data_IF_717132231702
#
_entry.id   IF_717132231702
#
_cell.length_a   1.000
_cell.length_b   1.000
_cell.length_c   1.000
_cell.angle_alpha   90.00
_cell.angle_beta   90.00
_cell.angle_gamma   90.00
#
_symmetry.space_group_name_H-M   'P 1'
#
loop_
_entity.id
_entity.type
_entity.pdbx_description
1 polymer ?
#
# COMPACT_ATOMS: atom_id res chain seq x y z
N UNK A 1 43.97 29.63 18.94
CA UNK A 1 43.25 29.45 17.90
C UNK A 1 42.39 28.44 16.94
N UNK A 2 43.53 27.93 16.93
CA UNK A 2 42.93 26.26 16.27
C UNK A 2 41.71 25.10 16.89
N UNK A 3 42.38 25.65 18.68
CA UNK A 3 40.76 24.16 18.87
C UNK A 3 39.66 24.91 19.15
N UNK A 4 39.51 26.29 18.56
CA UNK A 4 38.24 27.27 18.66
C UNK A 4 37.71 26.49 17.35
N UNK A 5 38.64 27.07 15.98
CA UNK A 5 38.18 26.97 14.87
C UNK A 5 37.58 25.14 14.73
N UNK A 6 38.24 24.44 15.52
CA UNK A 6 37.90 22.86 15.60
C UNK A 6 36.84 22.61 16.09
N UNK A 7 36.39 23.05 17.14
CA UNK A 7 35.39 23.57 18.09
C UNK A 7 33.63 24.08 17.02
N UNK A 8 34.25 24.85 16.62
CA UNK A 8 32.74 25.54 15.40
C UNK A 8 32.90 25.05 14.51
N UNK A 9 33.66 23.85 14.19
CA UNK A 9 33.55 23.01 12.52
C UNK A 9 32.76 22.11 12.95
N UNK A 10 33.52 21.18 14.43
CA UNK A 10 32.37 19.81 14.84
C UNK A 10 30.90 20.44 15.41
N UNK A 11 30.80 21.66 15.55
CA UNK A 11 29.09 22.49 16.24
C UNK A 11 28.75 22.32 14.70
N UNK A 12 28.98 22.87 14.19
CA UNK A 12 28.60 23.11 12.50
C UNK A 12 28.16 21.84 11.67
N UNK A 13 29.39 20.64 12.04
CA UNK A 13 28.80 19.04 11.50
C UNK A 13 27.67 18.77 12.32
N UNK A 14 27.79 19.13 13.75
CA UNK A 14 26.37 18.12 14.12
C UNK A 14 25.38 18.70 14.13
N UNK A 15 24.99 20.25 14.23
CA UNK A 15 24.18 20.72 13.92
C UNK A 15 23.28 20.40 12.08
N UNK A 16 24.44 20.48 11.38
CA UNK A 16 23.95 19.83 10.00
C UNK A 16 23.76 18.42 9.80
N UNK A 17 24.34 17.51 11.11
CA UNK A 17 23.56 16.25 10.75
C UNK A 17 22.12 16.07 11.39
N UNK A 18 22.11 16.95 12.28
CA UNK A 18 20.61 17.03 13.55
C UNK A 18 19.62 17.72 12.62
N UNK A 19 19.88 18.67 11.33
CA UNK A 19 18.88 19.22 11.03
C UNK A 19 18.39 18.03 9.50
N UNK A 20 19.56 17.21 9.13
CA UNK A 20 19.42 16.52 8.25
C UNK A 20 18.42 15.41 8.78
N UNK A 21 18.93 14.58 9.64
CA UNK A 21 18.20 14.07 10.59
C UNK A 21 16.66 14.10 10.42
N UNK A 22 16.15 15.56 11.43
CA UNK A 22 15.16 15.75 11.55
C UNK A 22 14.10 15.84 9.70
N UNK A 23 14.75 16.15 9.27
CA UNK A 23 14.02 16.42 7.57
C UNK A 23 13.84 14.84 7.07
N UNK A 24 14.93 14.13 7.14
CA UNK A 24 14.90 12.65 6.93
C UNK A 24 13.85 11.84 7.95
N UNK A 25 13.44 12.10 9.04
CA UNK A 25 12.27 12.00 9.62
C UNK A 25 11.33 12.43 9.45
N UNK A 26 10.70 13.53 9.16
CA UNK A 26 9.44 14.52 8.67
C UNK A 26 9.30 13.52 7.12
N UNK A 27 10.10 13.25 5.95
CA UNK A 27 9.95 12.83 5.25
C UNK A 27 9.34 11.15 5.20
N UNK A 28 10.07 10.57 6.19
CA UNK A 28 9.68 9.03 6.90
C UNK A 28 8.09 8.92 7.29
N UNK A 29 8.44 9.85 7.90
CA UNK A 29 6.49 10.18 8.75
C UNK A 29 5.54 9.97 7.72
N UNK A 30 6.22 11.57 6.67
CA UNK A 30 4.77 11.31 5.44
C UNK A 30 4.68 10.40 4.50
N UNK A 31 5.74 9.47 4.07
CA UNK A 31 5.79 8.03 3.76
C UNK A 31 4.90 7.06 4.23
N UNK A 32 5.38 7.43 5.38
CA UNK A 32 3.94 6.16 6.01
C UNK A 32 2.43 6.61 6.44
N UNK A 33 2.17 7.52 6.74
CA UNK A 33 0.74 8.76 6.14
C UNK A 33 0.65 8.18 4.55
N UNK A 34 1.18 8.04 3.68
CA UNK A 34 0.88 7.70 2.43
C UNK A 34 0.47 6.69 1.67
N UNK A 35 1.21 5.46 2.47
CA UNK A 35 1.11 3.95 2.56
C UNK A 35 -0.29 3.93 3.14
N UNK A 36 -0.38 4.45 4.64
CA UNK A 36 -1.86 3.70 5.40
C UNK A 36 -3.31 4.20 4.38
N UNK A 37 -2.90 5.64 3.85
CA UNK A 37 -3.61 6.24 3.06
C UNK A 37 -4.05 5.34 1.84
N UNK A 38 -2.84 5.14 1.04
CA UNK A 38 -3.48 4.42 0.31
C UNK A 38 -3.89 2.75 0.06
N UNK A 39 -3.53 2.12 1.47
CA UNK A 39 -3.85 1.36 1.51
C UNK A 39 -5.27 1.27 1.78
N UNK A 40 -5.73 2.10 2.35
CA UNK A 40 -7.25 1.97 2.64
C UNK A 40 -8.19 2.76 1.56
N UNK A 41 -7.61 3.56 0.88
CA UNK A 41 -8.22 3.54 -0.56
C UNK A 41 -8.25 2.39 -1.20
N UNK A 42 -7.34 1.54 -1.10
CA UNK A 42 -7.30 0.69 -1.84
C UNK A 42 -8.40 -0.94 -1.36
N UNK A 43 -8.08 -1.05 -0.06
CA UNK A 43 -9.70 -1.71 1.16
C UNK A 43 -11.03 -1.07 0.50
N UNK A 44 -11.16 0.16 0.25
CA UNK A 44 -12.47 0.78 0.18
C UNK A 44 -12.71 0.88 -1.65
N UNK A 45 -11.54 0.77 -2.09
CA UNK A 45 -12.18 -0.23 -3.67
C UNK A 45 -12.29 -1.13 -3.91
N UNK A 46 -11.75 -2.30 -2.75
CA UNK A 46 -12.31 -3.40 -3.26
C UNK A 46 -13.63 -4.03 -2.81
N UNK A 47 -13.88 -3.06 -1.54
CA UNK A 47 -15.17 -3.55 -0.95
C UNK A 47 -16.11 -2.56 -1.77
N UNK A 48 -15.72 -1.78 -2.40
CA UNK A 48 -17.07 -1.30 -3.40
C UNK A 48 -17.42 -2.54 -4.75
N UNK A 49 -15.49 -2.75 -4.90
CA UNK A 49 -16.56 -3.97 -5.93
C UNK A 49 -17.35 -5.23 -5.60
N UNK A 50 -16.62 -5.86 -4.57
CA UNK A 50 -17.47 -6.70 -3.75
C UNK A 50 -19.37 -6.15 -3.90
N UNK A 51 -19.64 -4.91 -3.24
CA UNK A 51 -20.48 -4.74 -3.11
C UNK A 51 -21.54 -4.50 -4.88
N UNK A 52 -20.75 -3.91 -5.59
CA UNK A 52 -21.03 -3.81 -7.15
C UNK A 52 -21.48 -5.37 -7.70
N UNK A 53 -20.54 -6.33 -7.34
CA UNK A 53 -20.68 -7.56 -7.68
C UNK A 53 -22.23 -7.97 -7.14
N UNK A 54 -22.37 -7.96 -6.23
CA UNK A 54 -23.30 -8.68 -4.91
C UNK A 54 -24.70 -7.46 -5.77
N UNK A 55 -24.74 -6.58 -6.08
CA UNK A 55 -25.52 -5.98 -6.64
C UNK A 55 -26.61 -6.27 -8.04
N UNK A 56 -25.13 -6.90 -8.99
CA UNK A 56 -25.42 -7.67 -10.15
C UNK A 56 -26.15 -8.63 -10.18
N UNK A 57 -25.74 -9.71 -9.49
CA UNK A 57 -25.86 -10.94 -9.77
C UNK A 57 -26.09 -11.90 -7.85
N UNK A 58 -26.90 -11.98 -7.58
CA UNK A 58 -27.85 -13.16 -6.02
C UNK A 58 -26.54 -14.32 -5.70
N UNK A 59 -26.06 -14.72 -6.55
CA UNK A 59 -25.18 -15.63 -7.15
C UNK A 59 -24.22 -14.87 -6.08
N UNK A 60 -23.56 -13.67 -6.16
CA UNK A 60 -22.27 -13.37 -5.80
C UNK A 60 -22.29 -12.57 -4.15
N UNK A 61 -23.63 -12.34 -3.86
CA UNK A 61 -23.86 -11.91 -1.98
C UNK A 61 -22.67 -12.60 -1.10
N UNK A 62 -22.74 -14.27 -1.46
CA UNK A 62 -22.01 -14.65 0.00
C UNK A 62 -20.80 -14.50 -0.53
N UNK A 63 -19.83 -14.67 -1.51
CA UNK A 63 -18.69 -14.26 -1.50
C UNK A 63 -17.92 -12.92 -1.79
N UNK A 64 -19.54 -12.32 -2.25
CA UNK A 64 -18.72 -10.71 -2.15
C UNK A 64 -18.71 -10.03 -0.18
N UNK A 65 -19.75 -10.86 0.25
CA UNK A 65 -19.89 -10.45 1.72
C UNK A 65 -18.48 -11.28 2.54
N UNK A 66 -17.94 -12.31 2.34
CA UNK A 66 -17.07 -12.25 2.74
C UNK A 66 -15.71 -11.87 2.52
N UNK A 67 -15.74 -11.37 1.59
CA UNK A 67 -14.59 -10.40 0.91
C UNK A 67 -14.68 -9.32 1.62
N UNK A 68 -15.73 -8.63 2.06
CA UNK A 68 -16.16 -7.02 2.98
C UNK A 68 -15.89 -7.61 4.51
N UNK A 69 -16.10 -8.88 5.09
CA UNK A 69 -15.74 -9.39 6.06
C UNK A 69 -14.31 -9.36 6.61
N UNK A 70 -13.27 -9.58 5.52
CA UNK A 70 -11.76 -9.67 5.77
C UNK A 70 -11.51 -8.44 5.25
N UNK A 71 -10.47 -7.50 6.29
CA UNK A 71 -10.24 -6.32 6.31
C UNK A 71 -8.88 -6.72 5.67
N UNK A 72 -7.70 -5.56 5.21
CA UNK A 72 -6.62 -5.51 5.20
C UNK A 72 -5.92 -5.12 6.26
N UNK A 73 -4.67 -6.14 6.47
CA UNK A 73 -4.17 -5.19 7.74
C UNK A 73 -2.45 -5.75 7.02
N UNK A 74 -1.85 -4.47 7.36
CA UNK A 74 -0.64 -4.18 6.45
C UNK A 74 0.10 -5.38 7.07
N UNK A 75 0.89 -6.47 6.26
CA UNK A 75 1.88 -7.66 6.87
C UNK A 75 0.86 -8.79 6.86
N UNK A 76 -0.67 -8.94 6.71
CA UNK A 76 -1.61 -9.59 6.73
C UNK A 76 -2.40 -9.50 5.73
N UNK A 77 -1.94 -10.10 4.63
CA UNK A 77 -2.93 -9.87 3.21
C UNK A 77 -3.09 -10.99 2.94
N UNK A 78 -2.82 -12.16 3.59
CA UNK A 78 -3.19 -13.66 3.21
C UNK A 78 -4.80 -13.80 3.43
N UNK A 79 -5.62 -13.52 4.30
CA UNK A 79 -6.90 -13.60 4.44
C UNK A 79 -7.73 -12.85 3.19
N UNK A 80 -7.68 -11.48 3.29
CA UNK A 80 -8.28 -10.53 2.31
C UNK A 80 -8.01 -11.01 0.78
N UNK A 81 -6.82 -11.79 0.62
CA UNK A 81 -6.50 -12.07 -1.10
C UNK A 81 -7.39 -13.62 -1.24
N UNK A 82 -7.19 -14.25 -0.82
CA UNK A 82 -8.22 -15.50 -0.51
C UNK A 82 -9.16 -15.46 -0.97
N UNK A 83 -10.18 -14.41 -0.23
CA UNK A 83 -11.61 -13.81 -0.25
C UNK A 83 -11.80 -13.11 -1.73
N UNK A 84 -10.59 -12.41 -1.81
CA UNK A 84 -10.52 -11.69 -3.19
C UNK A 84 -10.81 -12.60 -4.45
N UNK A 85 -9.70 -13.56 -4.34
CA UNK A 85 -9.72 -15.01 -5.38
C UNK A 85 -10.90 -15.56 -5.29
N UNK A 86 -11.76 -16.03 -4.33
CA UNK A 86 -13.22 -16.36 -4.51
C UNK A 86 -14.11 -16.49 -4.91
N UNK A 87 -13.92 -14.35 -4.62
CA UNK A 87 -14.84 -13.76 -5.70
C UNK A 87 -14.82 -13.34 -7.04
N UNK A 88 -13.15 -12.94 -7.36
CA UNK A 88 -13.28 -12.80 -8.83
C UNK A 88 -13.17 -14.24 -9.67
N UNK A 89 -13.06 -15.19 -9.06
CA UNK A 89 -13.60 -16.94 -9.72
C UNK A 89 -15.09 -16.97 -9.93
N UNK A 90 -15.86 -16.47 -8.66
CA UNK A 90 -17.52 -16.64 -8.63
C UNK A 90 -17.74 -15.56 -9.85
N UNK A 91 -17.30 -14.36 -9.81
CA UNK A 91 -17.33 -13.07 -11.18
C UNK A 91 -17.26 -13.77 -12.37
N UNK A 92 -15.99 -14.54 -12.63
CA UNK A 92 -15.57 -15.05 -13.74
C UNK A 92 -16.43 -16.31 -14.39
N UNK A 93 -17.29 -17.08 -13.18
CA UNK A 93 -18.73 -17.55 -14.00
C UNK A 93 -20.47 -17.47 -13.98
N UNK A 94 -20.23 -16.19 -13.33
CA UNK A 94 -21.33 -15.37 -12.93
C UNK A 94 -21.73 -14.57 -14.85
N UNK A 95 -20.40 -14.07 -14.60
CA UNK A 95 -20.67 -13.12 -16.28
C UNK A 95 -19.96 -13.46 -17.59
N UNK A 96 -20.62 -13.70 -18.45
CA UNK A 96 -19.86 -14.25 -19.89
C UNK A 96 -19.09 -12.70 -20.18
N UNK A 97 -19.87 -11.61 -20.07
CA UNK A 97 -19.62 -10.34 -20.05
C UNK A 97 -19.93 -9.38 -18.74
N UNK A 98 -18.70 -8.63 -18.84
CA UNK A 98 -18.63 -8.02 -17.59
C UNK A 98 -19.32 -6.35 -17.46
N UNK A 99 -20.72 -6.30 -17.00
CA UNK A 99 -20.83 -5.23 -16.59
C UNK A 99 -20.35 -3.49 -16.97
N UNK A 100 -21.01 -2.63 -17.70
CA UNK A 100 -19.97 -1.72 -17.19
C UNK A 100 -19.45 -0.90 -15.74
N UNK A 101 -20.31 -0.85 -14.71
CA UNK A 101 -20.56 -0.39 -13.42
C UNK A 101 -19.27 -1.94 -12.79
N UNK A 102 -18.93 -2.85 -13.36
CA UNK A 102 -18.26 -4.08 -13.02
C UNK A 102 -16.90 -3.78 -13.03
N UNK A 103 -16.61 -3.39 -14.34
CA UNK A 103 -15.46 -2.13 -15.08
C UNK A 103 -14.87 -1.00 -14.94
N UNK A 104 -15.73 -0.26 -14.45
CA UNK A 104 -15.47 0.35 -13.61
C UNK A 104 -14.82 0.68 -12.27
N UNK A 105 -15.52 -0.38 -11.10
CA UNK A 105 -15.09 -0.82 -10.18
C UNK A 105 -14.15 -1.43 -10.18
N UNK A 106 -13.27 -2.19 -10.86
CA UNK A 106 -12.38 -3.01 -11.32
C UNK A 106 -11.38 -2.31 -11.72
N UNK A 107 -11.27 -1.59 -12.51
CA UNK A 107 -10.08 -0.19 -12.95
C UNK A 107 -9.90 0.60 -11.86
N UNK A 108 -10.93 1.19 -10.88
CA UNK A 108 -10.52 1.75 -9.40
C UNK A 108 -9.75 0.91 -8.51
N UNK A 109 -9.93 -0.60 -8.50
CA UNK A 109 -8.87 -1.37 -7.84
C UNK A 109 -7.57 -1.33 -8.55
N UNK A 110 -7.83 -1.80 -9.05
CA UNK A 110 -6.57 -1.54 -10.17
C UNK A 110 -5.85 -0.09 -9.83
N UNK A 111 -6.63 0.81 -10.32
CA UNK A 111 -5.29 1.98 -9.72
C UNK A 111 -5.15 2.01 -8.36
N UNK A 112 -6.13 1.75 -7.41
CA UNK A 112 -5.54 1.56 -5.60
C UNK A 112 -4.48 1.09 -5.36
N UNK A 113 -4.86 -0.27 -6.22
CA UNK A 113 -2.98 -1.36 -5.95
C UNK A 113 -1.96 -1.02 -6.34
N UNK A 114 -2.13 -0.20 -7.90
CA UNK A 114 -1.07 0.59 -8.20
C UNK A 114 0.10 1.42 -6.92
N UNK A 115 -0.96 2.56 -6.94
CA UNK A 115 -1.04 3.46 -5.91
C UNK A 115 -0.53 3.08 -4.50
N UNK A 116 -1.09 2.05 -3.91
CA UNK A 116 -0.52 1.38 -2.44
C UNK A 116 0.97 0.91 -3.31
N UNK A 117 0.99 0.06 -4.09
CA UNK A 117 2.90 -0.89 -4.20
C UNK A 117 3.63 0.15 -4.24
N UNK A 118 3.36 1.75 -4.96
CA UNK A 118 4.23 2.81 -5.54
C UNK A 118 4.64 3.53 -4.25
N UNK A 119 3.58 3.77 -3.07
CA UNK A 119 4.10 4.34 -1.79
C UNK A 119 4.70 3.22 -0.92
N UNK A 120 4.51 1.83 -0.85
CA UNK A 120 5.33 0.96 -0.71
C UNK A 120 6.60 0.50 -1.24
N UNK A 121 6.54 0.89 -2.49
CA UNK A 121 8.27 0.85 -2.93
C UNK A 121 8.84 2.50 -2.59
N UNK A 122 8.71 3.36 -2.77
CA UNK A 122 9.25 4.63 -1.99
C UNK A 122 9.17 5.03 -0.63
N UNK A 123 8.41 4.13 0.12
CA UNK A 123 8.75 3.64 1.67
C UNK A 123 10.13 2.79 1.85
N UNK A 124 10.14 1.47 1.17
CA UNK A 124 11.22 1.01 0.94
C UNK A 124 12.40 1.03 0.70
N UNK A 125 12.53 1.91 -0.51
CA UNK A 125 13.79 2.90 -1.32
C UNK A 125 14.28 3.85 -0.67
N UNK A 126 13.72 4.56 0.57
CA UNK A 126 14.12 5.57 1.71
C UNK A 126 14.54 4.54 2.79
N UNK A 127 13.98 3.61 3.30
CA UNK A 127 14.33 3.25 4.49
C UNK A 127 15.53 2.25 4.55
N UNK A 128 15.83 1.52 2.92
CA UNK A 128 16.92 0.81 2.66
C UNK A 128 17.79 1.84 1.89
N UNK A 129 17.95 2.88 2.37
CA UNK A 129 19.28 3.74 2.19
C UNK A 129 20.03 3.75 3.74
N UNK A 130 21.30 3.46 3.17
CA UNK A 130 22.42 3.36 4.37
C UNK A 130 22.26 4.30 5.29
N UNK A 131 22.24 5.42 5.38
CA UNK A 131 22.55 6.87 5.48
C UNK A 131 21.46 6.65 7.26
N UNK A 132 20.42 6.01 6.26
CA UNK A 132 18.96 6.04 7.36
C UNK A 132 18.88 4.96 8.35
N UNK A 133 19.28 3.68 8.02
CA UNK A 133 19.72 2.48 8.22
C UNK A 133 20.90 2.50 9.97
N UNK A 134 22.16 3.43 9.55
CA UNK A 134 23.09 3.65 10.36
C UNK A 134 22.70 4.64 11.77
N UNK A 135 21.88 5.46 11.42
CA UNK A 135 20.63 6.45 12.20
C UNK A 135 19.95 6.10 12.82
N UNK A 136 19.40 4.96 12.74
CA UNK A 136 18.24 4.11 12.80
C UNK A 136 16.68 4.99 12.76
N UNK A 137 16.81 6.24 12.13
CA UNK A 137 15.52 7.15 12.00
C UNK A 137 14.18 6.66 11.49
N UNK A 138 14.65 5.04 11.12
CA UNK A 138 13.18 3.95 10.68
C UNK A 138 12.28 3.41 11.67
N UNK A 139 12.96 3.51 12.94
CA UNK A 139 12.59 2.90 14.12
C UNK A 139 13.04 1.59 13.71
N UNK A 140 11.90 1.05 14.83
CA UNK A 140 11.77 -0.56 15.02
C UNK A 140 10.61 -1.07 13.64
N UNK A 141 9.68 -0.70 12.72
CA UNK A 141 8.82 -0.89 12.50
C UNK A 141 9.07 -1.93 11.91
N UNK A 142 8.09 -2.88 11.14
CA UNK A 142 8.23 -3.64 9.70
C UNK A 142 8.16 -3.29 8.77
N UNK A 143 9.23 -3.70 7.70
CA UNK A 143 8.45 -3.25 6.56
C UNK A 143 7.68 -3.23 5.52
N UNK A 144 6.49 -2.46 4.94
CA UNK A 144 5.49 -2.14 4.38
C UNK A 144 6.14 -3.19 3.44
N UNK A 145 4.96 -4.16 3.12
CA UNK A 145 4.77 -5.09 2.28
C UNK A 145 3.92 -5.41 0.86
N UNK A 146 4.12 -5.62 -0.16
CA UNK A 146 3.71 -5.20 -1.57
C UNK A 146 2.41 -6.15 -1.34
N UNK A 147 0.83 -5.78 -2.17
CA UNK A 147 -0.40 -6.49 -1.98
C UNK A 147 -0.42 -7.10 -3.25
N UNK A 148 -0.13 -8.15 -3.72
CA UNK A 148 -0.77 -9.35 -4.80
C UNK A 148 -2.28 -9.36 -4.61
N UNK A 149 -2.76 -9.13 -6.04
CA UNK A 149 -3.91 -8.70 -6.21
C UNK A 149 -3.72 -10.13 -8.04
N UNK A 150 -3.76 -11.39 -7.69
CA UNK A 150 -3.84 -12.50 -8.67
C UNK A 150 -4.66 -11.76 -9.78
N UNK A 151 -5.84 -11.55 -9.56
CA UNK A 151 -7.06 -11.44 -10.79
C UNK A 151 -6.27 -10.06 -11.85
N UNK A 152 -5.56 -9.14 -10.96
CA UNK A 152 -5.36 -8.09 -12.17
C UNK A 152 -4.63 -8.47 -13.36
N UNK A 153 -3.47 -9.16 -12.83
CA UNK A 153 -2.49 -10.08 -13.85
C UNK A 153 -3.10 -10.43 -15.29
N UNK A 154 -3.96 -11.11 -14.62
CA UNK A 154 -4.71 -11.85 -16.27
C UNK A 154 -5.16 -10.89 -17.26
N UNK A 155 -6.21 -10.12 -16.69
CA UNK A 155 -6.83 -8.97 -17.93
C UNK A 155 -5.76 -8.10 -18.33
N UNK A 156 -4.72 -7.42 -17.74
CA UNK A 156 -3.55 -6.70 -18.44
C UNK A 156 -2.94 -7.39 -19.80
N UNK A 157 -3.07 -8.96 -19.68
CA UNK A 157 -2.82 -9.99 -20.74
C UNK A 157 -3.47 -10.56 -21.90
N UNK A 158 -5.37 -10.46 -21.61
CA UNK A 158 -6.33 -10.15 -22.49
C UNK A 158 -6.55 -8.80 -23.31
#
# INVERSE_FOLDING_TARGET
MEFSFIALVLVLVVLAVAAWAYFTATRLNRLHIRVDSALAALEAALDRRAAVAAALDVRLEVPARAAEESHIVQGHFAARSLKERELAQAMKHAFVSYPPRLVEADTRVRIAHRFYNEAVADTRALRLRPAVRVLRLGGTAPLPEFFELSDLREQAQA
#
